data_IF_972103506084
#
_entry.id   IF_972103506084
#
_cell.length_a   1.000
_cell.length_b   1.000
_cell.length_c   1.000
_cell.angle_alpha   90.00
_cell.angle_beta   90.00
_cell.angle_gamma   90.00
#
_symmetry.space_group_name_H-M   'P 1'
#
loop_
_entity.id
_entity.type
_entity.pdbx_description
1 polymer ?
#
# COMPACT_ATOMS: atom_id res chain seq x y z
N UNK A 1 -9.83 -23.44 -8.48
CA UNK A 1 -10.34 -22.54 -7.60
C UNK A 1 -11.80 -22.56 -7.25
N UNK A 2 -12.54 -22.84 -6.46
CA UNK A 2 -14.07 -22.33 -6.06
C UNK A 2 -14.69 -21.23 -6.25
N UNK A 3 -15.78 -20.58 -6.60
CA UNK A 3 -16.09 -19.42 -6.66
C UNK A 3 -16.33 -18.59 -5.60
N UNK A 4 -16.21 -19.46 -4.41
CA UNK A 4 -16.08 -18.97 -3.04
C UNK A 4 -14.72 -18.32 -2.91
N UNK A 5 -13.94 -19.04 -3.25
CA UNK A 5 -12.60 -18.87 -2.44
C UNK A 5 -11.83 -17.92 -3.55
N UNK A 6 -12.14 -17.46 -5.05
CA UNK A 6 -12.17 -16.54 -5.82
C UNK A 6 -12.24 -15.27 -4.91
N UNK A 7 -13.82 -15.35 -5.11
CA UNK A 7 -14.44 -13.84 -3.63
C UNK A 7 -13.69 -13.69 -2.57
N UNK A 8 -13.28 -14.64 -1.70
CA UNK A 8 -12.17 -14.63 -0.51
C UNK A 8 -10.48 -13.79 -0.68
N UNK A 9 -10.47 -14.55 -1.95
CA UNK A 9 -9.06 -13.96 -2.40
C UNK A 9 -9.27 -12.56 -3.11
N UNK A 10 -10.13 -12.05 -3.75
CA UNK A 10 -10.39 -10.76 -4.30
C UNK A 10 -10.40 -10.12 -3.13
N UNK A 11 -11.64 -10.56 -1.85
CA UNK A 11 -11.81 -9.61 -0.69
C UNK A 11 -10.61 -9.06 0.26
N UNK A 12 -9.65 -10.13 -0.06
CA UNK A 12 -8.38 -9.77 0.79
C UNK A 12 -7.22 -9.02 0.50
N UNK A 13 -7.35 -8.90 -1.16
CA UNK A 13 -6.70 -8.03 -2.03
C UNK A 13 -7.16 -6.53 -1.97
N UNK A 14 -8.25 -6.57 -1.80
CA UNK A 14 -9.11 -5.44 -1.92
C UNK A 14 -8.77 -5.02 -0.78
N UNK A 15 -8.99 -5.61 0.17
CA UNK A 15 -8.50 -5.01 1.88
C UNK A 15 -7.39 -4.36 2.30
N UNK A 16 -6.48 -5.09 1.52
CA UNK A 16 -4.80 -5.15 1.57
C UNK A 16 -4.74 -3.77 0.88
N UNK A 17 -5.32 -3.82 -0.23
CA UNK A 17 -5.00 -2.38 -1.51
C UNK A 17 -5.14 -1.11 -0.10
N UNK A 18 -7.19 -1.38 0.17
CA UNK A 18 -7.50 -0.15 1.19
C UNK A 18 -6.82 0.48 2.36
N UNK A 19 -5.82 -0.89 3.02
CA UNK A 19 -5.52 -1.00 4.59
C UNK A 19 -4.20 0.29 3.84
N UNK A 20 -3.33 -1.04 3.33
CA UNK A 20 -1.99 -0.07 2.53
C UNK A 20 -2.17 1.30 2.01
N UNK A 21 -3.30 1.70 1.24
CA UNK A 21 -3.24 3.15 0.77
C UNK A 21 -3.78 4.06 2.01
N UNK A 22 -4.43 3.34 2.99
CA UNK A 22 -4.21 4.75 4.19
C UNK A 22 -3.32 4.49 5.46
N UNK A 23 -2.47 3.77 4.84
CA UNK A 23 -1.22 3.89 5.84
C UNK A 23 -0.33 4.96 5.14
N UNK A 24 -0.28 5.25 4.34
CA UNK A 24 0.57 5.97 3.24
C UNK A 24 -0.13 7.02 3.85
N UNK A 25 -1.34 7.77 3.62
CA UNK A 25 -2.07 8.85 3.86
C UNK A 25 -1.92 9.15 5.23
N UNK A 26 -1.93 8.12 6.27
CA UNK A 26 -1.34 8.87 7.54
C UNK A 26 0.12 8.76 8.19
N UNK A 27 1.14 8.17 7.23
CA UNK A 27 2.77 8.71 7.09
C UNK A 27 2.36 10.03 6.87
N UNK A 28 1.64 10.28 5.29
CA UNK A 28 1.99 11.52 4.76
C UNK A 28 1.67 12.86 5.39
N UNK A 29 0.10 12.47 6.30
CA UNK A 29 -0.32 13.15 7.20
C UNK A 29 0.50 13.99 8.23
N UNK A 30 1.00 12.88 9.14
CA UNK A 30 2.13 12.74 9.80
C UNK A 30 3.34 13.51 9.63
N UNK A 31 3.84 13.60 8.55
CA UNK A 31 5.09 13.90 8.01
C UNK A 31 4.90 15.73 7.29
N UNK A 32 3.41 15.73 6.72
CA UNK A 32 3.68 17.06 6.14
C UNK A 32 2.72 17.76 6.91
N UNK A 33 1.62 17.17 7.84
CA UNK A 33 0.46 18.18 8.07
C UNK A 33 -0.69 18.51 7.35
N UNK A 34 -0.48 17.98 5.82
CA UNK A 34 -1.73 18.04 5.13
C UNK A 34 -1.94 16.70 4.60
N UNK A 35 -3.03 16.45 3.97
CA UNK A 35 -3.80 15.69 2.75
C UNK A 35 -2.63 15.17 2.29
N UNK A 36 -2.41 13.68 1.80
CA UNK A 36 -2.18 13.45 0.73
C UNK A 36 -2.40 13.59 -1.29
N UNK A 37 -1.64 14.07 -1.98
CA UNK A 37 -1.59 14.60 -3.07
C UNK A 37 -1.92 13.03 -3.58
N UNK A 38 -3.59 12.47 -3.45
CA UNK A 38 -3.22 11.17 -4.20
C UNK A 38 -4.27 11.86 -5.64
N UNK A 39 -3.83 10.88 -6.35
CA UNK A 39 -4.46 10.68 -7.97
C UNK A 39 -6.23 10.70 -7.89
N UNK A 40 -6.50 11.84 -8.39
CA UNK A 40 -7.90 11.91 -8.61
C UNK A 40 -8.82 12.59 -7.31
N UNK A 41 -7.71 13.23 -6.50
CA UNK A 41 -8.17 14.18 -5.08
C UNK A 41 -8.10 15.61 -6.09
N UNK A 42 -8.80 17.28 -5.35
CA UNK A 42 -8.32 17.99 -5.72
C UNK A 42 -7.12 18.68 -4.97
N UNK A 43 -6.45 18.13 -4.22
CA UNK A 43 -4.98 18.18 -3.58
C UNK A 43 -3.90 17.88 -4.55
N UNK A 44 -3.94 16.71 -5.25
CA UNK A 44 -3.30 16.24 -6.14
C UNK A 44 -3.10 17.17 -7.77
N UNK A 45 -4.32 18.02 -8.05
CA UNK A 45 -4.60 18.64 -8.95
C UNK A 45 -3.83 20.22 -8.58
N UNK A 46 -3.80 20.82 -7.53
CA UNK A 46 -3.20 21.37 -6.69
C UNK A 46 -1.71 21.50 -6.43
N UNK A 47 -1.37 20.24 -6.10
CA UNK A 47 -0.31 19.81 -5.77
C UNK A 47 1.36 20.17 -6.43
N UNK A 48 2.13 21.15 -5.98
CA UNK A 48 3.39 21.26 -6.65
C UNK A 48 3.82 20.22 -7.27
N UNK A 49 5.11 20.35 -8.01
CA UNK A 49 5.78 19.15 -8.31
C UNK A 49 6.89 18.28 -7.39
N UNK A 50 7.53 19.05 -6.99
CA UNK A 50 8.03 18.89 -5.53
C UNK A 50 7.34 18.25 -3.95
N UNK A 51 5.82 18.36 -4.00
CA UNK A 51 5.16 17.81 -3.17
C UNK A 51 4.69 16.14 -3.87
N UNK A 52 4.32 16.60 -5.10
CA UNK A 52 3.59 14.98 -5.84
C UNK A 52 5.08 14.13 -6.16
N UNK A 53 6.34 14.42 -5.98
CA UNK A 53 7.46 13.59 -6.38
C UNK A 53 7.53 13.05 -4.90
N UNK A 54 7.16 13.97 -3.66
CA UNK A 54 7.79 13.51 -2.19
C UNK A 54 6.88 12.58 -2.05
N UNK A 55 5.36 12.87 -2.19
CA UNK A 55 4.61 11.65 -2.17
C UNK A 55 4.65 10.35 -2.98
N UNK A 56 5.04 10.55 -4.19
CA UNK A 56 5.67 9.12 -4.88
C UNK A 56 6.29 8.23 -4.13
N UNK A 57 7.34 8.94 -3.56
CA UNK A 57 8.92 8.29 -3.47
C UNK A 57 8.37 7.37 -2.04
N UNK A 58 7.53 8.62 -0.68
CA UNK A 58 7.06 8.11 0.37
C UNK A 58 6.22 7.05 0.03
N UNK A 59 5.41 6.95 -1.22
CA UNK A 59 4.18 5.94 -1.18
C UNK A 59 4.90 4.44 -2.24
N UNK A 60 6.38 4.56 -2.86
CA UNK A 60 6.99 4.14 -2.99
C UNK A 60 7.54 2.99 -2.21
N UNK A 61 8.72 3.77 -1.33
CA UNK A 61 8.71 3.05 0.03
C UNK A 61 8.25 2.17 0.91
N UNK A 62 6.61 2.54 0.94
CA UNK A 62 5.79 2.02 1.89
C UNK A 62 5.47 0.87 1.04
N UNK A 63 4.97 0.96 -0.65
CA UNK A 63 4.80 -0.52 -0.94
C UNK A 63 5.97 -1.38 -1.17
N UNK A 64 7.75 -0.73 -1.32
CA UNK A 64 8.35 -1.14 -1.15
C UNK A 64 8.64 -2.33 0.06
N UNK A 65 8.72 -1.90 1.33
CA UNK A 65 8.23 -2.46 2.78
C UNK A 65 7.45 -3.38 2.98
N UNK A 66 6.25 -3.37 2.27
CA UNK A 66 5.29 -4.35 2.40
C UNK A 66 5.72 -5.50 1.31
N UNK A 67 5.76 -5.40 0.15
CA UNK A 67 6.72 -6.55 -0.89
C UNK A 67 7.62 -7.21 0.22
N UNK A 68 8.32 -6.46 0.22
CA UNK A 68 9.46 -7.71 1.24
C UNK A 68 9.31 -8.40 2.16
N UNK A 69 8.11 -7.34 3.27
CA UNK A 69 7.41 -8.10 4.17
C UNK A 69 6.79 -9.10 3.85
N UNK A 70 5.89 -9.06 2.89
CA UNK A 70 4.96 -10.35 2.76
C UNK A 70 5.81 -11.65 1.57
N UNK A 71 6.55 -11.22 1.19
CA UNK A 71 7.43 -12.21 0.33
C UNK A 71 8.68 -12.54 1.82
N UNK A 72 8.87 -12.15 2.48
CA UNK A 72 9.58 -12.65 3.84
C UNK A 72 8.46 -13.78 4.28
N UNK A 73 7.85 -13.24 4.73
CA UNK A 73 6.48 -13.90 5.58
C UNK A 73 5.94 -15.19 4.51
N UNK A 74 5.53 -14.94 2.88
CA UNK A 74 5.91 -15.99 2.05
C UNK A 74 7.19 -17.45 1.96
N UNK A 75 7.82 -16.85 2.58
CA UNK A 75 8.94 -17.43 2.88
C UNK A 75 9.46 -18.29 3.50
N UNK A 76 9.14 -17.67 4.64
CA UNK A 76 8.62 -18.55 6.44
C UNK A 76 7.81 -19.72 6.43
N UNK A 77 6.40 -19.16 5.44
CA UNK A 77 5.13 -20.23 5.82
C UNK A 77 6.22 -21.21 5.06
N UNK A 78 6.59 -21.22 3.65
CA UNK A 78 6.97 -22.16 2.46
C UNK A 78 7.77 -23.19 3.57
N UNK A 79 8.85 -22.33 3.96
CA UNK A 79 10.14 -23.02 4.69
C UNK A 79 9.70 -23.95 6.05
N UNK A 80 8.35 -23.11 6.72
CA UNK A 80 7.49 -24.45 7.66
C UNK A 80 6.85 -25.67 7.13
N UNK A 81 6.25 -25.91 5.95
CA UNK A 81 5.80 -26.46 5.30
C UNK A 81 6.71 -27.44 4.24
N UNK A 82 7.91 -27.10 4.02
CA UNK A 82 8.77 -27.99 3.02
C UNK A 82 10.22 -28.76 4.84
N UNK A 83 9.79 -28.58 5.50
CA UNK A 83 10.40 -29.14 6.70
C UNK A 83 9.33 -30.38 7.53
#
# INVERSE_FOLDING_TARGET
MDKVQKLVTTGITVGAGMLGGKLVDFIWLKATGSKAPRKGTEEAAEASFRRALGFAIVSALVAAIMQTVADRSANKVVAKFTK
#
